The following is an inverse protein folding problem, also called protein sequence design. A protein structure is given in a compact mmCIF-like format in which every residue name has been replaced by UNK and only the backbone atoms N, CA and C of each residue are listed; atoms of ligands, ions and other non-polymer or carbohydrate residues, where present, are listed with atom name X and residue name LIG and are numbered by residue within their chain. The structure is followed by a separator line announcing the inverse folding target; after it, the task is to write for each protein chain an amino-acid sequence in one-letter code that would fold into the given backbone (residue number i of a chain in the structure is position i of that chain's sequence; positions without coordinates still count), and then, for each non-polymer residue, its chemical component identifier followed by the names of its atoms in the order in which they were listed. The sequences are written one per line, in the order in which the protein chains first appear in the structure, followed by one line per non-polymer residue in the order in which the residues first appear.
data_IF_425819167652
#
_entry.id   IF_425819167652
#
_cell.length_a   1.000
_cell.length_b   1.000
_cell.length_c   1.000
_cell.angle_alpha   90.00
_cell.angle_beta   90.00
_cell.angle_gamma   90.00
#
_symmetry.space_group_name_H-M   'P 1'
#
loop_
_entity.id
_entity.type
_entity.pdbx_description
1 polymer ?
#
# COMPACT_ATOMS: atom_id res chain seq x y z
N UNK A 1 25.92 -50.21 0.66
CA UNK A 1 24.65 -50.22 0.09
C UNK A 1 24.45 -48.76 0.69
N UNK A 2 25.25 -48.14 1.63
CA UNK A 2 24.82 -46.90 2.39
C UNK A 2 25.00 -45.45 2.14
N UNK A 3 25.15 -45.09 0.40
CA UNK A 3 25.94 -44.12 -0.06
C UNK A 3 24.42 -43.57 -0.48
N UNK A 4 23.44 -44.53 -0.94
CA UNK A 4 22.57 -43.80 -1.69
C UNK A 4 21.71 -43.61 -0.92
N UNK A 5 21.26 -43.97 0.22
CA UNK A 5 20.32 -43.56 0.95
C UNK A 5 20.07 -42.46 1.30
N UNK A 6 21.46 -41.82 1.78
CA UNK A 6 21.51 -40.54 2.69
C UNK A 6 21.08 -39.60 1.76
N UNK A 7 21.68 -39.52 -0.04
CA UNK A 7 21.52 -38.69 -0.86
C UNK A 7 19.83 -38.56 -1.46
N UNK A 8 19.32 -39.60 -0.84
CA UNK A 8 17.99 -39.63 -1.48
C UNK A 8 16.80 -38.72 -0.34
N UNK A 9 17.63 -38.95 1.20
CA UNK A 9 16.61 -38.31 2.42
C UNK A 9 17.36 -36.46 2.11
N UNK A 10 18.67 -36.42 1.63
CA UNK A 10 19.02 -35.10 1.88
C UNK A 10 18.31 -34.40 0.41
N UNK A 11 17.65 -34.96 -0.52
CA UNK A 11 16.85 -34.45 -1.64
C UNK A 11 15.81 -34.15 -1.53
N UNK A 12 14.76 -35.28 -0.53
CA UNK A 12 13.45 -35.08 0.05
C UNK A 12 13.42 -34.29 0.98
N UNK A 13 14.09 -33.77 1.81
CA UNK A 13 14.64 -32.43 2.48
C UNK A 13 14.78 -31.16 1.97
N UNK A 14 15.45 -31.46 0.68
CA UNK A 14 15.52 -30.23 0.05
C UNK A 14 13.90 -29.67 -0.88
N UNK A 15 13.46 -30.75 -1.36
CA UNK A 15 12.40 -31.05 -1.92
C UNK A 15 11.40 -30.09 -0.82
N UNK A 16 10.92 -30.96 -0.05
CA UNK A 16 9.86 -30.73 1.87
C UNK A 16 10.44 -28.96 1.73
N UNK A 17 11.84 -28.43 2.13
CA UNK A 17 12.04 -27.12 2.62
C UNK A 17 11.34 -26.29 1.29
N UNK A 18 11.95 -27.22 0.30
CA UNK A 18 11.34 -26.01 -1.21
C UNK A 18 9.76 -25.51 -1.15
N UNK A 19 9.43 -26.92 -0.96
CA UNK A 19 7.89 -27.31 -0.85
C UNK A 19 7.08 -25.94 0.39
N UNK A 20 7.99 -26.00 1.76
CA UNK A 20 7.27 -25.85 2.88
C UNK A 20 7.19 -23.94 2.47
N UNK A 21 8.33 -23.77 1.80
CA UNK A 21 8.72 -22.29 1.26
C UNK A 21 7.52 -21.56 0.57
N UNK A 22 7.30 -22.44 -0.55
CA UNK A 22 6.05 -22.30 -1.41
C UNK A 22 4.56 -21.86 -1.14
N UNK A 23 4.59 -23.09 0.08
CA UNK A 23 3.07 -22.78 1.02
C UNK A 23 3.05 -21.31 1.68
N UNK A 24 4.11 -20.86 2.37
CA UNK A 24 3.88 -20.05 3.54
C UNK A 24 3.80 -18.43 2.72
N UNK A 25 3.94 -18.03 1.33
CA UNK A 25 3.70 -16.92 0.71
C UNK A 25 3.08 -17.22 -0.44
N UNK A 26 2.10 -16.47 -0.62
CA UNK A 26 1.21 -16.27 -1.64
C UNK A 26 1.99 -15.37 -3.01
N UNK A 27 2.75 -15.61 -3.73
CA UNK A 27 3.22 -14.76 -4.79
C UNK A 27 2.27 -14.12 -5.88
N UNK A 28 1.48 -12.83 -5.72
CA UNK A 28 0.54 -12.10 -6.17
C UNK A 28 1.25 -11.16 -7.51
N UNK A 29 0.78 -11.15 -8.36
CA UNK A 29 1.27 -10.28 -9.49
C UNK A 29 1.40 -9.22 -9.09
N UNK A 30 0.89 -8.31 -7.71
CA UNK A 30 0.88 -7.26 -7.08
C UNK A 30 2.32 -7.25 -6.31
N UNK A 31 2.62 -8.72 -5.80
CA UNK A 31 3.39 -8.51 -4.39
C UNK A 31 3.43 -10.26 -3.44
N UNK A 32 3.87 -10.02 -2.20
CA UNK A 32 3.90 -11.65 -1.78
C UNK A 32 2.84 -11.03 -0.36
N UNK A 33 1.72 -11.91 -0.23
CA UNK A 33 1.00 -12.12 0.69
C UNK A 33 1.74 -12.05 1.64
N UNK A 34 1.93 -11.67 3.18
CA UNK A 34 2.41 -12.62 3.85
C UNK A 34 1.82 -13.00 4.74
N UNK A 35 2.11 -14.41 5.21
CA UNK A 35 1.16 -15.15 6.48
C UNK A 35 2.08 -15.15 7.66
N UNK A 36 1.38 -15.29 8.68
CA UNK A 36 1.81 -14.80 10.15
C UNK A 36 3.17 -15.64 10.55
N UNK A 37 3.29 -17.03 9.90
CA UNK A 37 4.75 -17.43 9.48
C UNK A 37 6.06 -17.05 9.18
N UNK A 38 5.62 -16.42 7.50
CA UNK A 38 6.52 -15.74 7.24
C UNK A 38 6.99 -14.52 7.64
N UNK A 39 5.91 -13.57 7.97
CA UNK A 39 6.08 -12.57 8.88
C UNK A 39 7.38 -12.80 9.69
N UNK A 40 6.89 -13.88 11.16
CA UNK A 40 8.13 -14.14 12.16
C UNK A 40 9.14 -14.58 11.30
N UNK A 41 9.27 -15.40 10.05
CA UNK A 41 10.60 -15.80 9.36
C UNK A 41 11.12 -14.32 8.59
N UNK A 42 10.66 -13.07 8.60
CA UNK A 42 11.18 -11.92 7.89
C UNK A 42 12.01 -11.72 9.17
N UNK A 43 11.10 -11.56 10.46
CA UNK A 43 11.51 -10.70 11.89
C UNK A 43 12.83 -11.47 12.36
N UNK A 44 12.98 -12.82 12.15
CA UNK A 44 14.23 -13.97 12.23
C UNK A 44 15.14 -13.54 11.08
N UNK A 45 15.47 -12.82 10.22
CA UNK A 45 15.77 -12.93 9.01
C UNK A 45 17.10 -12.18 9.63
N UNK A 46 18.63 -11.94 8.93
CA UNK A 46 19.58 -11.34 8.66
C UNK A 46 19.85 -10.16 8.57
N UNK A 47 18.83 -9.55 7.48
CA UNK A 47 18.20 -8.27 7.11
C UNK A 47 18.09 -7.43 7.68
N UNK A 48 16.47 -8.49 8.90
CA UNK A 48 15.61 -7.57 9.41
C UNK A 48 16.57 -7.02 10.75
N UNK A 49 17.63 -8.18 11.23
CA UNK A 49 18.54 -8.12 12.64
C UNK A 49 19.55 -6.81 12.05
N UNK A 50 19.62 -6.70 10.57
CA UNK A 50 20.76 -5.74 10.58
C UNK A 50 20.40 -4.25 10.66
N UNK A 51 18.78 -3.76 9.84
CA UNK A 51 18.24 -2.98 10.19
C UNK A 51 18.33 -2.63 11.94
N UNK A 52 17.65 -3.66 13.00
CA UNK A 52 17.49 -3.12 14.25
C UNK A 52 18.61 -3.22 14.64
N UNK A 53 19.63 -3.69 14.53
CA UNK A 53 21.27 -3.36 14.72
C UNK A 53 21.62 -1.81 15.01
N UNK A 54 21.03 -1.57 13.72
CA UNK A 54 21.47 -0.06 13.15
C UNK A 54 20.94 0.85 13.41
N UNK A 55 19.99 1.21 14.28
CA UNK A 55 18.78 2.16 14.38
C UNK A 55 18.87 3.40 13.84
N UNK A 56 19.93 4.02 14.75
CA UNK A 56 20.72 5.21 14.54
C UNK A 56 20.58 5.75 12.90
N UNK A 57 20.60 4.82 11.89
CA UNK A 57 20.47 5.01 10.45
C UNK A 57 19.39 5.09 9.88
N UNK A 58 17.91 5.35 10.44
CA UNK A 58 16.98 4.74 9.95
C UNK A 58 15.67 5.86 10.56
N UNK A 59 14.63 6.61 10.04
CA UNK A 59 13.63 7.44 10.62
C UNK A 59 13.00 6.26 11.73
N UNK A 60 12.67 7.00 13.07
CA UNK A 60 12.44 6.41 14.02
C UNK A 60 10.96 5.73 13.33
N UNK A 61 10.24 6.15 12.36
CA UNK A 61 8.81 6.29 12.11
C UNK A 61 9.18 5.02 10.79
N UNK A 62 9.92 4.77 10.44
CA UNK A 62 10.16 3.65 9.39
C UNK A 62 10.49 2.64 10.28
N UNK A 63 11.01 2.66 11.05
CA UNK A 63 11.43 1.40 11.92
C UNK A 63 10.03 0.91 12.67
N UNK A 64 9.56 1.42 13.24
CA UNK A 64 7.61 1.72 13.75
C UNK A 64 7.14 0.81 12.26
N UNK A 65 6.65 1.51 11.36
CA UNK A 65 6.11 1.17 10.79
C UNK A 65 6.54 -0.43 9.47
N UNK A 66 7.98 -0.53 9.89
CA UNK A 66 8.36 -2.10 9.84
C UNK A 66 8.18 -2.76 10.54
N UNK A 67 8.36 -2.68 11.61
CA UNK A 67 7.65 -3.78 12.81
C UNK A 67 6.57 -4.07 12.46
N UNK A 68 5.28 -3.04 12.18
CA UNK A 68 4.04 -3.19 12.09
C UNK A 68 3.81 -3.67 10.21
N UNK A 69 4.57 -3.49 9.58
CA UNK A 69 4.21 -3.87 8.04
C UNK A 69 5.60 -4.66 7.39
N UNK A 70 6.23 -5.81 7.88
CA UNK A 70 7.27 -6.71 7.41
C UNK A 70 7.39 -6.35 5.94
N UNK A 71 6.09 -6.52 4.67
CA UNK A 71 6.02 -6.54 3.64
C UNK A 71 7.80 -5.01 3.06
N UNK A 72 7.55 -4.36 3.98
CA UNK A 72 8.72 -3.32 3.45
C UNK A 72 9.86 -3.28 3.87
N UNK A 73 10.45 -4.60 4.24
CA UNK A 73 11.78 -5.25 4.50
C UNK A 73 12.49 -4.68 3.13
N UNK A 74 12.03 -5.07 1.90
CA UNK A 74 13.16 -4.60 1.28
C UNK A 74 13.15 -3.01 0.72
N UNK A 75 12.23 -2.29 1.15
CA UNK A 75 11.97 -1.15 1.04
C UNK A 75 13.55 -0.02 2.25
N UNK A 76 12.87 -0.81 3.47
CA UNK A 76 13.63 -0.36 4.55
C UNK A 76 15.26 -0.48 4.34
N UNK A 77 15.38 -2.30 3.70
CA UNK A 77 17.00 -2.34 3.43
C UNK A 77 17.58 -1.18 2.29
N UNK A 78 16.74 -0.59 1.28
CA UNK A 78 17.39 0.07 0.67
C UNK A 78 17.51 1.82 1.13
N UNK A 79 16.70 2.09 1.77
CA UNK A 79 16.53 3.49 2.54
C UNK A 79 17.57 4.40 2.58
N UNK A 80 19.27 4.17 2.80
CA UNK A 80 20.52 4.58 3.47
C UNK A 80 20.68 4.86 1.90
N UNK A 81 20.21 3.68 0.87
CA UNK A 81 21.36 4.11 -0.66
C UNK A 81 21.41 5.00 -0.98
N UNK A 82 22.17 6.02 -1.83
CA UNK A 82 21.95 7.42 -1.43
C UNK A 82 21.73 7.37 -3.41
N UNK A 83 22.25 6.63 -3.98
CA UNK A 83 21.72 6.14 -5.75
C UNK A 83 20.23 6.22 -5.60
N UNK A 84 19.46 6.20 -4.75
CA UNK A 84 18.08 5.94 -5.36
C UNK A 84 17.20 7.35 -6.58
N UNK A 85 17.32 6.45 -7.27
CA UNK A 85 16.71 7.20 -9.06
C UNK A 85 15.23 6.84 -8.79
N UNK A 86 14.42 8.15 -8.85
CA UNK A 86 13.09 8.13 -8.75
C UNK A 86 12.73 7.55 -10.24
N UNK A 87 11.27 7.02 -10.01
CA UNK A 87 10.22 7.44 -10.86
C UNK A 87 10.53 6.22 -11.90
N UNK A 88 10.66 5.21 -12.34
CA UNK A 88 9.58 4.47 -13.11
C UNK A 88 8.39 4.81 -13.29
N UNK A 89 7.63 4.89 -15.01
CA UNK A 89 6.32 4.85 -14.41
C UNK A 89 5.61 3.93 -14.31
N UNK A 90 4.04 3.77 -15.13
CA UNK A 90 2.68 2.41 -14.43
C UNK A 90 4.11 1.43 -15.35
N UNK A 91 3.81 0.60 -14.16
CA UNK A 91 4.26 -0.96 -15.20
C UNK A 91 3.24 -1.24 -16.20
N UNK A 92 3.79 -2.19 -17.11
CA UNK A 92 2.58 -2.63 -18.18
C UNK A 92 1.18 -3.62 -17.87
N UNK A 93 1.36 -4.63 -16.64
CA UNK A 93 0.44 -4.88 -15.52
C UNK A 93 -0.27 -4.14 -14.84
N UNK A 94 0.08 -3.07 -14.27
CA UNK A 94 -0.87 -2.16 -13.97
C UNK A 94 -1.32 -1.16 -14.47
N UNK A 95 -1.03 -0.83 -15.67
CA UNK A 95 -1.57 -0.17 -17.06
C UNK A 95 -2.77 -1.10 -17.21
N UNK A 96 -2.89 -2.63 -17.41
CA UNK A 96 -4.14 -3.15 -17.83
C UNK A 96 -5.51 -3.41 -16.35
N UNK A 97 -4.46 -3.06 -15.90
CA UNK A 97 -5.74 -3.16 -14.61
C UNK A 97 -6.92 -2.18 -14.74
N UNK A 98 -8.07 -2.30 -14.25
CA UNK A 98 -8.94 -1.18 -14.29
C UNK A 98 -8.93 -0.14 -12.66
N UNK A 99 -8.57 -1.12 -11.71
CA UNK A 99 -8.26 -0.24 -10.27
C UNK A 99 -6.86 -0.90 -10.07
N UNK A 100 -5.65 -0.55 -10.34
CA UNK A 100 -4.31 -1.15 -9.93
C UNK A 100 -4.51 -0.72 -8.60
N UNK A 101 -3.40 -1.18 -7.55
CA UNK A 101 -2.46 -0.97 -6.71
C UNK A 101 -1.61 -0.30 -6.67
N UNK A 102 -0.97 0.36 -6.58
CA UNK A 102 -0.04 1.48 -5.88
C UNK A 102 0.37 1.36 -4.82
N UNK A 103 1.51 0.99 -3.95
CA UNK A 103 2.43 0.88 -2.63
C UNK A 103 3.16 1.81 -2.71
N UNK A 104 2.91 2.61 -1.24
CA UNK A 104 3.38 3.96 -1.53
C UNK A 104 4.87 3.76 -1.57
N UNK A 105 5.81 2.80 -0.64
CA UNK A 105 6.75 2.20 -0.53
C UNK A 105 7.36 1.61 -1.55
N UNK A 106 6.77 1.06 -2.83
CA UNK A 106 7.47 0.94 -4.05
C UNK A 106 8.93 1.59 -4.74
N UNK A 107 9.84 0.91 -4.25
CA UNK A 107 11.23 1.10 -4.63
C UNK A 107 11.42 2.31 -5.71
N UNK A 108 10.31 2.70 -6.43
CA UNK A 108 10.50 3.13 -7.90
C UNK A 108 9.75 4.85 -7.74
N UNK A 109 9.26 5.07 -6.33
CA UNK A 109 9.04 6.20 -6.03
C UNK A 109 8.75 6.31 -4.19
N UNK A 110 9.13 5.97 -3.64
CA UNK A 110 8.83 5.56 -2.03
C UNK A 110 10.01 6.32 -1.62
N UNK A 111 11.02 6.69 -2.28
CA UNK A 111 12.01 7.24 -1.90
C UNK A 111 12.18 8.65 -1.96
N UNK A 112 11.03 9.25 -2.88
CA UNK A 112 11.12 10.37 -3.51
C UNK A 112 10.57 11.40 -2.17
N UNK A 113 10.81 12.43 -2.17
CA UNK A 113 10.64 12.98 -1.20
C UNK A 113 9.17 13.99 -0.72
N UNK A 114 8.47 14.00 0.49
CA UNK A 114 7.19 14.06 0.44
C UNK A 114 7.58 15.24 1.70
N UNK A 115 7.55 16.28 1.63
CA UNK A 115 7.80 17.42 2.85
C UNK A 115 8.93 16.96 3.56
N UNK A 116 8.71 16.75 5.01
CA UNK A 116 10.10 16.48 5.71
C UNK A 116 10.21 14.73 5.98
N UNK A 117 9.58 14.32 5.46
CA UNK A 117 9.41 12.43 4.89
C UNK A 117 9.65 12.24 3.31
N UNK A 118 9.37 10.62 3.33
CA UNK A 118 9.40 10.05 2.26
C UNK A 118 8.12 9.95 1.24
N UNK A 119 7.75 8.90 0.39
CA UNK A 119 6.15 9.41 -0.25
C UNK A 119 6.21 7.83 0.49
N UNK A 120 7.15 7.10 0.67
CA UNK A 120 7.34 5.18 1.31
C UNK A 120 6.77 5.47 2.51
N UNK A 121 7.25 6.54 3.40
CA UNK A 121 6.60 6.48 4.71
C UNK A 121 5.09 7.33 5.12
N UNK A 122 5.16 9.06 4.44
CA UNK A 122 3.82 9.68 4.40
C UNK A 122 2.95 10.23 3.22
N UNK A 123 3.15 8.89 2.60
CA UNK A 123 2.87 9.44 0.92
C UNK A 123 1.06 8.97 0.47
N UNK A 124 0.48 8.24 1.50
CA UNK A 124 -0.74 7.37 1.38
C UNK A 124 -1.92 8.55 0.72
N UNK A 125 -2.14 9.44 0.77
CA UNK A 125 -2.65 10.41 0.12
C UNK A 125 -2.75 10.36 -1.48
N UNK A 126 -1.25 10.56 -1.52
CA UNK A 126 -1.33 11.29 -2.93
C UNK A 126 -0.91 9.74 -3.74
N UNK A 127 -0.42 8.59 -2.96
CA UNK A 127 -1.08 7.39 -3.59
C UNK A 127 -2.26 6.41 -3.77
N UNK A 128 -2.85 7.19 -2.80
CA UNK A 128 -4.82 7.12 -3.17
C UNK A 128 -5.25 7.81 -4.28
N UNK A 129 -4.53 8.95 -4.27
CA UNK A 129 -5.14 9.80 -5.30
C UNK A 129 -4.62 9.59 -6.66
N UNK A 130 -3.67 8.97 -7.28
CA UNK A 130 -2.72 8.56 -8.23
C UNK A 130 -4.08 7.26 -8.15
N UNK A 131 -3.88 6.34 -7.59
CA UNK A 131 -4.63 5.33 -8.03
C UNK A 131 -6.16 5.62 -8.22
N UNK A 132 -6.87 6.39 -7.60
CA UNK A 132 -8.33 7.17 -8.56
C UNK A 132 -8.22 7.68 -9.76
N UNK A 133 -7.11 8.82 -9.99
CA UNK A 133 -7.12 9.51 -11.08
C UNK A 133 -6.86 8.32 -12.25
N UNK A 134 -5.70 7.45 -12.25
CA UNK A 134 -5.62 6.64 -12.69
C UNK A 134 -6.67 6.11 -13.16
N UNK A 135 -7.14 5.35 -12.54
CA UNK A 135 -8.72 4.18 -13.11
C UNK A 135 -9.90 4.76 -13.27
N UNK A 136 -10.40 5.91 -12.88
CA UNK A 136 -10.98 6.86 -13.78
C UNK A 136 -10.91 7.42 -15.11
N UNK A 137 -9.39 7.57 -15.57
CA UNK A 137 -8.96 8.88 -16.37
C UNK A 137 -8.11 7.87 -17.30
N UNK A 138 -7.51 7.08 -17.00
CA UNK A 138 -6.14 6.25 -17.80
C UNK A 138 -5.17 7.26 -17.95
N UNK A 139 -4.92 8.60 -17.31
CA UNK A 139 -3.91 8.89 -17.13
C UNK A 139 -2.71 8.43 -16.46
N UNK A 140 -1.61 7.89 -17.65
CA UNK A 140 -0.75 7.61 -17.05
C UNK A 140 0.29 8.65 -16.29
N UNK A 141 0.27 9.48 -16.14
CA UNK A 141 1.37 10.52 -15.82
C UNK A 141 0.76 10.75 -13.85
N UNK A 142 -0.45 10.55 -14.12
CA UNK A 142 -0.49 10.58 -12.81
C UNK A 142 -0.27 9.35 -11.73
N UNK A 143 0.89 9.20 -11.25
CA UNK A 143 2.01 8.54 -10.31
C UNK A 143 1.89 9.10 -8.99
N UNK A 144 2.13 8.44 -8.36
CA UNK A 144 2.54 8.79 -6.95
C UNK A 144 3.46 9.95 -6.95
N UNK A 145 4.45 10.23 -7.38
CA UNK A 145 5.56 11.20 -7.20
C UNK A 145 4.81 12.66 -7.92
N UNK A 146 3.82 12.22 -8.75
CA UNK A 146 3.50 13.48 -9.56
C UNK A 146 2.37 13.67 -8.25
N UNK A 147 1.30 13.14 -8.01
CA UNK A 147 0.80 13.74 -6.64
C UNK A 147 1.50 14.55 -5.37
N UNK A 148 2.45 13.52 -4.89
CA UNK A 148 3.20 13.99 -3.81
C UNK A 148 3.74 15.14 -4.16
N UNK A 149 4.07 15.53 -5.41
CA UNK A 149 4.62 17.15 -5.92
C UNK A 149 3.76 18.23 -5.65
N UNK A 150 2.35 17.82 -6.43
CA UNK A 150 1.53 18.35 -6.72
C UNK A 150 0.75 18.92 -5.04
N UNK A 151 0.99 18.26 -4.38
CA UNK A 151 0.53 18.48 -2.65
C UNK A 151 1.51 19.67 -2.07
N UNK A 152 2.87 19.27 -2.27
CA UNK A 152 3.83 20.08 -1.91
C UNK A 152 3.37 21.02 -1.99
N UNK A 153 3.70 21.71 -3.69
CA UNK A 153 3.68 22.49 -3.88
C UNK A 153 2.44 23.57 -3.94
N UNK A 154 0.82 22.95 -3.67
CA UNK A 154 -0.14 23.51 -3.26
C UNK A 154 -0.66 23.89 -1.76
N UNK A 155 0.27 23.59 -1.32
CA UNK A 155 0.49 23.83 0.49
C UNK A 155 -0.29 22.68 0.81
N UNK A 156 -1.10 21.46 0.28
CA UNK A 156 -1.60 20.40 1.16
C UNK A 156 -0.48 19.44 1.81
N UNK A 157 0.23 19.62 1.90
CA UNK A 157 1.77 18.68 3.10
C UNK A 157 1.36 19.05 4.51
N UNK A 158 1.36 18.50 5.38
CA UNK A 158 1.30 19.23 6.28
C UNK A 158 2.35 18.72 7.43
N UNK A 159 3.29 19.18 7.61
CA UNK A 159 4.27 18.68 8.86
C UNK A 159 4.15 17.75 9.92
N UNK A 160 4.53 16.28 10.08
CA UNK A 160 4.07 15.85 11.16
C UNK A 160 2.78 14.62 10.53
N UNK A 161 2.23 15.39 9.61
CA UNK A 161 0.78 14.67 9.55
C UNK A 161 0.49 13.96 8.01
N UNK A 162 1.45 14.41 7.03
CA UNK A 162 0.98 14.19 5.98
C UNK A 162 0.31 15.19 5.08
N UNK A 163 -0.74 14.25 4.61
CA UNK A 163 -1.74 15.17 3.44
C UNK A 163 -3.37 15.22 3.99
N UNK A 164 -3.35 16.84 4.31
CA UNK A 164 -4.58 17.51 4.00
C UNK A 164 -5.81 17.03 3.49
N UNK A 165 -6.83 16.84 4.28
CA UNK A 165 -8.16 16.57 3.81
C UNK A 165 -8.61 17.50 2.57
N UNK A 166 -7.88 18.56 2.49
CA UNK A 166 -8.48 19.25 1.42
C UNK A 166 -8.02 18.68 0.03
N UNK A 167 -6.98 17.74 0.09
CA UNK A 167 -6.01 18.00 -0.91
C UNK A 167 -7.07 16.38 -2.09
N UNK A 168 -7.71 15.45 -0.98
CA UNK A 168 -9.01 14.82 -0.99
C UNK A 168 -9.98 15.50 -2.04
N UNK A 169 -10.12 16.54 -2.10
CA UNK A 169 -11.01 17.15 -2.77
C UNK A 169 -10.49 18.12 -4.15
N UNK A 170 -9.64 18.02 -3.85
CA UNK A 170 -9.21 19.65 -4.90
C UNK A 170 -8.35 18.91 -5.77
N UNK A 171 -7.25 17.91 -5.38
CA UNK A 171 -6.38 17.24 -6.30
C UNK A 171 -6.99 16.36 -7.18
N UNK A 172 -8.08 16.33 -7.36
CA UNK A 172 -8.70 15.50 -8.47
C UNK A 172 -9.21 16.37 -10.02
N UNK A 173 -9.69 17.53 -9.12
CA UNK A 173 -10.23 18.30 -10.48
C UNK A 173 -9.86 18.75 -11.66
N UNK A 174 -8.09 18.95 -11.69
CA UNK A 174 -7.16 19.55 -12.63
C UNK A 174 -7.34 18.08 -13.61
N UNK A 175 -7.66 16.93 -13.48
CA UNK A 175 -8.14 15.56 -14.14
C UNK A 175 -9.02 15.38 -14.29
N UNK A 176 -9.88 16.06 -14.41
CA UNK A 176 -11.57 16.14 -14.98
C UNK A 176 -12.19 15.22 -13.89
N UNK A 177 -12.10 14.95 -12.38
CA UNK A 177 -12.39 13.53 -11.69
C UNK A 177 -13.11 14.73 -10.84
N UNK A 178 -14.29 14.61 -10.40
CA UNK A 178 -15.04 15.50 -9.09
C UNK A 178 -14.64 14.50 -7.98
N UNK A 179 -14.90 15.20 -6.62
CA UNK A 179 -15.15 14.76 -5.43
C UNK A 179 -15.77 14.74 -4.72
N UNK A 180 -17.11 14.38 -4.05
CA UNK A 180 -17.85 14.36 -2.96
C UNK A 180 -17.76 13.90 -1.87
N UNK A 181 -17.78 14.89 -0.96
CA UNK A 181 -17.15 14.40 0.85
C UNK A 181 -18.52 14.08 1.75
N UNK A 182 -18.18 13.05 2.41
CA UNK A 182 -19.27 12.66 3.21
C UNK A 182 -18.93 12.09 4.17
N UNK A 183 -19.49 12.33 5.51
CA UNK A 183 -19.22 12.11 6.63
C UNK A 183 -19.33 10.58 7.12
N UNK A 184 -20.49 10.06 6.51
CA UNK A 184 -20.50 8.56 6.61
C UNK A 184 -21.76 8.63 5.20
N UNK A 185 -21.48 7.33 4.80
CA UNK A 185 -22.35 6.31 4.00
C UNK A 185 -22.93 4.70 4.36
N UNK A 186 -24.08 4.90 4.19
CA UNK A 186 -24.61 3.08 4.53
C UNK A 186 -23.80 1.84 3.54
N UNK A 187 -23.82 1.08 3.93
CA UNK A 187 -23.31 -0.25 3.26
C UNK A 187 -23.81 -0.15 1.68
N UNK A 188 -25.12 -0.18 1.62
CA UNK A 188 -25.79 -0.55 0.41
C UNK A 188 -25.26 0.96 -0.48
N UNK A 189 -25.77 1.91 -0.16
CA UNK A 189 -25.01 3.42 -0.77
C UNK A 189 -23.45 3.67 -1.22
N UNK A 190 -22.52 2.77 -0.44
CA UNK A 190 -21.71 2.39 -0.61
C UNK A 190 -20.96 1.70 -1.70
N UNK A 191 -21.90 0.34 -1.93
CA UNK A 191 -21.98 -0.57 -2.73
C UNK A 191 -22.31 -0.17 -3.77
N UNK A 192 -23.82 0.61 -4.01
CA UNK A 192 -23.91 1.22 -5.67
C UNK A 192 -23.24 2.25 -5.77
N UNK A 193 -22.68 2.73 -4.92
CA UNK A 193 -21.39 3.88 -5.56
C UNK A 193 -20.14 2.94 -6.37
N UNK A 194 -19.57 2.35 -5.78
CA UNK A 194 -18.39 1.29 -6.39
C UNK A 194 -18.96 0.45 -7.60
N UNK A 195 -19.92 0.11 -7.49
CA UNK A 195 -20.55 -1.20 -8.89
C UNK A 195 -21.31 -0.20 -9.99
N UNK A 196 -21.12 1.23 -9.47
CA UNK A 196 -21.71 2.34 -10.51
C UNK A 196 -20.30 2.40 -11.24
N UNK A 197 -19.25 2.28 -10.77
CA UNK A 197 -18.00 2.50 -11.10
C UNK A 197 -17.18 3.71 -10.90
N UNK A 198 -17.53 4.32 -9.59
CA UNK A 198 -17.10 5.22 -8.27
C UNK A 198 -15.80 4.72 -8.02
N UNK A 199 -14.84 5.82 -7.16
CA UNK A 199 -14.12 5.03 -6.32
C UNK A 199 -14.13 5.97 -5.74
N UNK A 200 -13.76 5.34 -3.47
CA UNK A 200 -14.16 5.71 -3.07
C UNK A 200 -12.55 6.12 -2.00
N UNK A 201 -12.40 7.40 -1.41
CA UNK A 201 -10.99 7.06 -0.46
C UNK A 201 -11.70 7.32 0.79
N UNK A 202 -11.33 6.61 1.77
CA UNK A 202 -11.90 6.88 3.14
C UNK A 202 -10.21 7.23 4.09
N UNK A 203 -10.59 8.25 4.80
CA UNK A 203 -8.87 8.17 6.01
C UNK A 203 -9.62 7.33 6.76
N UNK A 204 -8.62 6.47 7.40
CA UNK A 204 -8.79 6.04 8.40
C UNK A 204 -8.33 6.09 9.88
N UNK A 205 -9.07 6.32 10.89
CA UNK A 205 -7.96 5.87 12.33
C UNK A 205 -7.77 4.78 12.39
N UNK A 206 -7.24 4.87 14.18
CA UNK A 206 -6.16 3.82 14.33
C UNK A 206 -7.51 2.42 14.62
N UNK A 207 -7.00 1.11 13.85
CA UNK A 207 -7.02 0.17 13.92
C UNK A 207 -6.61 -0.95 12.82
N UNK A 208 -7.26 -1.74 11.87
CA UNK A 208 -6.88 -2.64 11.02
C UNK A 208 -5.67 -1.87 10.08
N UNK A 209 -5.91 -0.84 9.76
CA UNK A 209 -4.89 -0.06 8.15
C UNK A 209 -3.70 0.67 8.77
N UNK A 210 -3.99 1.42 10.00
CA UNK A 210 -2.84 2.51 11.05
C UNK A 210 -3.10 2.41 12.50
N UNK A 211 -2.23 2.87 13.18
CA UNK A 211 -1.98 3.07 14.77
C UNK A 211 -2.41 4.76 14.59
N UNK A 212 -2.52 5.61 13.58
CA UNK A 212 -2.67 7.03 13.78
C UNK A 212 -3.30 7.34 12.80
N UNK A 213 -3.54 7.67 11.40
CA UNK A 213 -3.85 8.15 10.17
C UNK A 213 -3.73 7.56 9.12
N UNK A 214 -4.57 6.94 7.84
CA UNK A 214 -4.34 6.51 6.78
C UNK A 214 -5.31 7.13 5.78
N UNK A 215 -4.97 6.34 4.63
CA UNK A 215 -5.75 6.57 3.69
C UNK A 215 -5.84 5.41 2.57
N UNK A 216 -7.05 4.57 2.45
CA UNK A 216 -6.93 3.73 1.61
C UNK A 216 -8.07 4.05 0.61
N UNK A 217 -8.00 3.01 -0.91
CA UNK A 217 -9.28 3.28 -1.77
C UNK A 217 -10.37 2.04 -2.25
N UNK A 218 -11.63 1.89 -2.02
CA UNK A 218 -12.37 1.27 -2.00
C UNK A 218 -13.11 1.25 -3.48
N UNK A 219 -12.60 0.08 -3.99
CA UNK A 219 -13.13 0.28 -5.52
C UNK A 219 -13.75 -1.17 -6.02
N UNK A 220 -14.69 -1.90 -5.05
CA UNK A 220 -15.16 -3.11 -5.36
C UNK A 220 -16.22 -3.29 -4.43
N UNK A 221 -17.66 -4.20 -5.04
CA UNK A 221 -18.31 -5.19 -3.96
C UNK A 221 -18.87 -5.65 -4.35
N UNK A 222 -18.53 -7.29 -3.71
CA UNK A 222 -18.70 -8.70 -3.98
C UNK A 222 -19.01 -9.31 -3.04
N UNK A 223 -20.78 -10.04 -2.57
CA UNK A 223 -20.42 -11.11 -1.73
C UNK A 223 -20.91 -10.70 -0.25
N UNK A 224 -21.10 -9.41 -0.17
CA UNK A 224 -21.27 -8.51 1.01
C UNK A 224 -19.94 -8.40 1.38
N UNK A 225 -19.20 -7.93 0.59
CA UNK A 225 -17.61 -7.48 1.08
C UNK A 225 -16.98 -6.26 0.13
N UNK A 226 -16.58 -5.38 0.70
CA UNK A 226 -15.78 -4.45 -0.25
C UNK A 226 -14.26 -4.95 -0.39
N UNK A 227 -14.20 -4.77 -1.48
CA UNK A 227 -12.18 -4.90 -2.08
C UNK A 227 -11.48 -3.51 -1.45
N UNK A 228 -10.63 -3.12 -1.44
CA UNK A 228 -9.54 -2.01 -0.43
C UNK A 228 -8.14 -2.06 -1.52
N UNK A 229 -7.76 -1.28 -1.39
CA UNK A 229 -6.35 -0.86 -2.42
C UNK A 229 -5.68 -0.51 -1.19
N UNK A 230 -5.07 -0.95 -0.20
CA UNK A 230 -4.51 -0.35 0.70
C UNK A 230 -3.00 0.17 0.41
N UNK A 231 -2.78 1.53 0.19
CA UNK A 231 -1.03 1.52 -0.13
C UNK A 231 -0.09 1.33 0.61
N UNK A 232 -0.36 1.13 1.78
CA UNK A 232 0.65 0.45 2.32
C UNK A 232 0.49 -0.94 2.87
N UNK A 233 -0.15 -1.91 2.14
CA UNK A 233 0.01 -3.22 2.72
C UNK A 233 -0.47 -4.18 1.67
N UNK A 234 -0.31 -5.08 0.74
CA UNK A 234 -0.30 -5.88 -0.17
C UNK A 234 -0.99 -7.24 0.65
N UNK A 235 -1.26 -7.34 2.22
CA UNK A 235 -2.22 -8.64 2.62
C UNK A 235 -3.30 -8.00 2.87
N UNK A 236 -3.58 -6.90 3.25
CA UNK A 236 -4.10 -5.46 3.38
C UNK A 236 -5.46 -5.61 2.29
N UNK A 237 -4.68 -5.48 0.76
CA UNK A 237 -5.23 -5.41 -0.22
C UNK A 237 -5.97 -6.61 -0.60
N UNK A 238 -5.51 -7.71 0.21
CA UNK A 238 -5.58 -9.05 -0.88
C UNK A 238 -6.70 -9.46 -0.11
N UNK A 239 -7.23 -9.12 1.20
CA UNK A 239 -8.57 -9.54 1.96
C UNK A 239 -10.06 -8.72 0.99
N UNK A 240 -11.00 -9.22 1.64
CA UNK A 240 -11.92 -8.53 0.96
C UNK A 240 -12.44 -8.32 2.82
N UNK A 241 -13.20 -6.80 2.95
CA UNK A 241 -13.54 -6.23 3.96
C UNK A 241 -15.33 -6.06 4.55
N UNK A 242 -15.55 -6.03 5.16
CA UNK A 242 -16.76 -5.93 6.07
C UNK A 242 -16.91 -4.66 5.92
N UNK A 243 -18.24 -4.43 5.96
CA UNK A 243 -18.67 -2.98 5.73
C UNK A 243 -18.33 -2.23 7.25
N UNK A 244 -19.03 -3.21 8.25
CA UNK A 244 -18.85 -3.05 9.73
C UNK A 244 -17.26 -2.67 10.29
N UNK A 245 -16.34 -3.33 9.97
CA UNK A 245 -14.86 -3.06 9.94
C UNK A 245 -13.57 -1.57 9.32
N UNK A 246 -14.46 -1.51 8.20
CA UNK A 246 -14.03 -0.42 7.81
C UNK A 246 -14.53 0.63 8.03
N UNK A 247 -15.93 1.12 8.26
CA UNK A 247 -16.73 2.32 8.70
C UNK A 247 -16.79 2.36 9.85
N UNK A 248 -16.68 1.69 10.91
CA UNK A 248 -15.99 1.71 12.59
C UNK A 248 -14.68 2.25 13.18
N UNK A 249 -13.70 2.52 11.62
CA UNK A 249 -12.88 2.88 11.49
C UNK A 249 -12.73 3.83 10.76
N UNK A 250 -13.56 4.15 10.13
CA UNK A 250 -13.25 5.49 8.82
C UNK A 250 -13.48 6.77 9.74
N UNK A 251 -13.17 8.26 9.35
CA UNK A 251 -13.23 9.37 9.48
C UNK A 251 -13.88 10.56 8.96
N UNK A 252 -13.29 9.81 7.72
CA UNK A 252 -14.36 10.62 6.65
C UNK A 252 -14.27 9.51 5.08
N UNK A 253 -15.32 10.24 4.22
CA UNK A 253 -15.30 9.83 2.74
C UNK A 253 -15.51 10.16 1.63
N UNK A 254 -14.51 10.26 0.54
CA UNK A 254 -15.02 11.08 -0.65
C UNK A 254 -14.94 10.24 -1.63
N UNK A 255 -15.80 10.18 -2.42
CA UNK A 255 -16.70 9.55 -3.48
C UNK A 255 -16.16 9.94 -4.52
N UNK A 256 -15.27 9.73 -5.75
CA UNK A 256 -15.03 10.13 -7.15
C UNK A 256 -15.47 10.00 -8.23
N UNK A 257 -16.15 10.60 -9.18
CA UNK A 257 -16.88 10.37 -10.61
C UNK A 257 -15.94 11.40 -11.45
N UNK A 258 -16.15 10.84 -13.29
CA UNK A 258 -15.90 11.69 -13.95
C UNK A 258 -17.37 11.81 -14.74
#
# INVERSE_FOLDING_TARGET
MGKSCSKIILLILILAAWIVVTVRAKKTEEGIILTDAYKKQIMESAEWKKIFLHTENYPDILLEDLKRNPEMLEFAEGYNDVHKKSSEGLTFEERKKKVPLFIQWDKRWGYEPYGTSDIGISGCGPTCMAMVIYSLTRNTEAIPPVLAQKSMNEGYYVEGIGTSWKFMREAALDYGVIASQFDMLGEQEMADRVKDGNLIICAMGPGDFTNSGHFIVIYDYSRKKFSVNDPFSYTNSSKKWEYTTLISQCQQIWVYAV
#
